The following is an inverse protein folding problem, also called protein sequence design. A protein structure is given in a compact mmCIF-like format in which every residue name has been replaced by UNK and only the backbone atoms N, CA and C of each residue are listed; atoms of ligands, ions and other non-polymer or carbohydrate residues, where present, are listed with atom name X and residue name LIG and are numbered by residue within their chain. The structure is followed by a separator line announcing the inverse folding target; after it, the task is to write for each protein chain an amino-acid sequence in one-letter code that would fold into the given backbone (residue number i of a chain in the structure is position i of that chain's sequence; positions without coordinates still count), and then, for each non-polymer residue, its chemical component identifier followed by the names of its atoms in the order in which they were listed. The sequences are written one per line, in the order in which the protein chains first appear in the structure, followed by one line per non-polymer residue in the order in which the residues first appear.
data_IF_442659689729
#
_entry.id   IF_442659689729
#
_cell.length_a   1.000
_cell.length_b   1.000
_cell.length_c   1.000
_cell.angle_alpha   90.00
_cell.angle_beta   90.00
_cell.angle_gamma   90.00
#
_symmetry.space_group_name_H-M   'P 1'
#
loop_
_entity.id
_entity.type
_entity.pdbx_description
1 polymer ?
#
# COMPACT_ATOMS: atom_id res chain seq x y z
N UNK A 1 -37.56 -44.41 -36.14
CA UNK A 1 -39.17 -44.41 -36.59
C UNK A 1 -38.94 -45.66 -34.93
N UNK A 2 -40.51 -44.99 -34.46
CA UNK A 2 -40.87 -45.45 -32.93
C UNK A 2 -41.75 -47.02 -33.24
N UNK A 3 -40.75 -47.47 -32.18
CA UNK A 3 -42.08 -48.52 -31.73
C UNK A 3 -41.79 -48.54 -30.16
N UNK A 4 -43.17 -48.26 -29.61
CA UNK A 4 -43.92 -47.80 -28.18
C UNK A 4 -44.48 -49.27 -27.71
N UNK A 5 -44.20 -49.40 -26.19
CA UNK A 5 -45.27 -49.84 -25.41
C UNK A 5 -45.14 -51.62 -25.27
N UNK A 6 -44.40 -51.98 -24.39
CA UNK A 6 -45.72 -52.65 -23.00
C UNK A 6 -44.88 -52.84 -21.69
N UNK A 7 -45.50 -52.44 -21.22
CA UNK A 7 -45.45 -52.48 -19.56
C UNK A 7 -45.39 -53.85 -19.24
N UNK A 8 -44.39 -54.91 -18.40
CA UNK A 8 -44.60 -55.94 -18.16
C UNK A 8 -44.05 -55.81 -16.31
N UNK A 9 -44.35 -55.55 -15.34
CA UNK A 9 -44.52 -55.95 -14.11
C UNK A 9 -43.42 -57.13 -13.62
N UNK A 10 -42.57 -56.32 -12.72
CA UNK A 10 -42.07 -58.00 -11.80
C UNK A 10 -40.98 -57.49 -10.42
N UNK A 11 -41.38 -57.82 -9.22
CA UNK A 11 -40.81 -57.95 -8.04
C UNK A 11 -39.48 -56.77 -7.61
N UNK A 12 -39.55 -56.70 -6.12
CA UNK A 12 -38.83 -56.66 -5.02
C UNK A 12 -37.87 -56.67 -4.77
N UNK A 13 -37.06 -55.87 -4.55
CA UNK A 13 -36.51 -55.27 -2.98
C UNK A 13 -35.06 -55.55 -2.53
N UNK A 14 -34.39 -55.16 -1.85
CA UNK A 14 -34.32 -53.88 -0.53
C UNK A 14 -32.59 -53.11 -0.65
N UNK A 15 -32.20 -52.32 0.25
CA UNK A 15 -31.86 -52.03 1.26
C UNK A 15 -32.02 -50.84 1.67
N UNK A 16 -32.29 -49.96 2.98
CA UNK A 16 -31.62 -49.34 3.56
C UNK A 16 -30.88 -48.04 3.50
N UNK A 17 -30.58 -46.90 4.17
CA UNK A 17 -31.19 -46.49 5.57
C UNK A 17 -31.11 -45.37 5.80
N UNK A 18 -31.40 -44.98 6.50
CA UNK A 18 -31.76 -43.56 7.98
C UNK A 18 -32.04 -42.19 7.07
N UNK A 19 -33.52 -41.83 7.66
CA UNK A 19 -33.52 -40.26 8.38
C UNK A 19 -32.41 -39.97 9.00
N UNK A 20 -32.37 -38.30 9.08
CA UNK A 20 -31.66 -37.60 9.68
C UNK A 20 -31.28 -36.22 8.86
N UNK A 21 -32.34 -34.98 8.85
CA UNK A 21 -32.16 -33.68 8.54
C UNK A 21 -30.85 -33.13 9.81
N UNK A 22 -29.53 -33.07 9.13
CA UNK A 22 -28.41 -31.86 9.94
C UNK A 22 -28.84 -30.98 9.46
N UNK A 23 -29.11 -30.13 10.01
CA UNK A 23 -29.15 -28.49 10.09
C UNK A 23 -27.67 -28.21 9.50
N UNK A 24 -27.50 -27.42 8.42
CA UNK A 24 -26.11 -26.84 8.00
C UNK A 24 -26.72 -25.48 8.31
N UNK A 25 -26.86 -24.20 8.83
CA UNK A 25 -26.50 -22.80 9.14
C UNK A 25 -25.23 -22.83 8.12
N UNK A 26 -25.76 -22.26 6.84
CA UNK A 26 -24.85 -21.59 6.06
C UNK A 26 -24.09 -19.80 6.93
N UNK A 27 -23.56 -19.94 7.92
CA UNK A 27 -22.64 -18.95 8.26
C UNK A 27 -21.45 -18.91 7.66
N UNK A 28 -21.97 -18.20 6.23
CA UNK A 28 -20.42 -17.50 5.50
C UNK A 28 -19.94 -16.53 6.82
N UNK A 29 -19.63 -17.32 7.39
CA UNK A 29 -18.10 -16.10 7.66
C UNK A 29 -16.63 -16.16 6.79
N UNK A 30 -17.19 -14.32 6.67
CA UNK A 30 -16.74 -13.91 5.67
C UNK A 30 -14.97 -13.66 6.94
N UNK A 31 -14.13 -14.51 6.11
CA UNK A 31 -12.91 -14.41 6.78
C UNK A 31 -12.00 -12.76 6.17
N UNK A 32 -12.64 -12.10 6.44
CA UNK A 32 -11.96 -10.87 6.78
C UNK A 32 -10.46 -10.47 7.38
N UNK A 33 -9.54 -11.60 7.49
CA UNK A 33 -8.05 -11.51 7.56
C UNK A 33 -8.20 -10.02 6.96
N UNK A 34 -7.87 -8.74 7.22
CA UNK A 34 -7.13 -7.96 7.56
C UNK A 34 -5.67 -8.20 7.97
N UNK A 35 -5.24 -8.66 6.87
CA UNK A 35 -3.75 -8.69 7.14
C UNK A 35 -3.18 -7.41 7.93
N UNK A 36 -2.65 -7.53 8.88
CA UNK A 36 -2.12 -6.68 9.57
C UNK A 36 -1.07 -5.83 8.75
N UNK A 37 -1.11 -4.91 8.44
CA UNK A 37 0.09 -3.90 7.76
C UNK A 37 1.20 -4.24 8.35
N UNK A 38 2.09 -4.97 8.21
CA UNK A 38 3.35 -5.44 8.61
C UNK A 38 4.06 -3.83 8.64
N UNK A 39 4.81 -3.50 9.70
CA UNK A 39 5.52 -2.55 9.79
C UNK A 39 6.21 -2.30 8.92
N UNK A 40 6.28 -1.49 7.87
CA UNK A 40 7.34 -1.12 6.85
C UNK A 40 8.16 -0.54 7.81
N UNK A 41 9.96 -1.04 7.61
CA UNK A 41 10.58 -0.90 8.58
C UNK A 41 11.14 0.33 8.10
N UNK A 42 10.51 1.68 8.82
CA UNK A 42 10.93 2.75 7.74
C UNK A 42 12.40 3.14 8.61
N UNK A 43 12.68 2.57 9.30
CA UNK A 43 14.64 2.80 9.98
C UNK A 43 15.38 2.82 8.74
N UNK A 44 15.21 2.80 7.84
CA UNK A 44 16.04 2.65 6.55
C UNK A 44 16.35 3.41 5.54
N UNK A 45 15.35 4.72 6.10
CA UNK A 45 15.44 6.19 5.35
C UNK A 45 16.83 6.77 5.36
N UNK A 46 18.14 6.50 3.97
CA UNK A 46 19.31 7.03 4.21
C UNK A 46 19.34 8.62 4.06
N UNK A 47 19.41 9.12 5.13
CA UNK A 47 19.44 10.69 5.21
C UNK A 47 20.47 10.99 5.02
N UNK A 48 21.11 12.12 3.96
CA UNK A 48 21.69 12.93 3.68
C UNK A 48 22.55 13.76 4.80
N UNK A 49 23.73 13.74 5.28
CA UNK A 49 24.34 14.29 6.16
C UNK A 49 25.09 15.76 5.81
N UNK A 50 25.04 16.98 6.06
CA UNK A 50 25.48 18.34 5.89
C UNK A 50 26.54 18.78 6.39
N UNK A 51 27.50 20.24 5.75
CA UNK A 51 29.01 20.28 7.51
C UNK A 51 27.96 21.00 7.93
N UNK A 52 28.27 21.60 9.10
CA UNK A 52 27.25 22.56 9.70
C UNK A 52 28.25 23.37 9.79
N UNK A 53 29.34 24.03 8.97
CA UNK A 53 30.09 25.26 8.89
C UNK A 53 29.86 25.77 7.58
N UNK A 54 29.79 24.98 6.51
CA UNK A 54 29.70 25.45 5.04
C UNK A 54 28.38 24.75 4.19
N UNK A 55 27.49 24.69 5.13
CA UNK A 55 26.08 23.60 4.34
C UNK A 55 26.45 22.78 3.39
N UNK A 56 27.68 21.87 3.36
CA UNK A 56 28.26 21.22 1.91
C UNK A 56 27.51 19.85 2.18
N UNK A 57 27.37 18.86 1.41
CA UNK A 57 26.73 17.39 1.71
C UNK A 57 28.66 16.59 1.87
N UNK A 58 28.04 15.50 3.17
CA UNK A 58 29.48 15.40 3.69
C UNK A 58 29.49 14.33 2.58
N UNK A 59 30.46 13.26 2.95
CA UNK A 59 30.59 12.29 1.66
C UNK A 59 31.25 10.66 2.83
N UNK A 60 31.23 9.80 2.34
CA UNK A 60 31.82 8.53 3.72
C UNK A 60 33.07 8.62 3.03
N UNK A 61 33.57 8.25 3.69
CA UNK A 61 35.09 8.06 4.42
C UNK A 61 35.51 7.16 5.18
N UNK A 62 36.71 6.30 4.90
CA UNK A 62 37.08 5.17 6.05
C UNK A 62 38.22 5.86 7.01
N UNK A 63 38.08 5.43 8.27
CA UNK A 63 38.84 5.35 9.02
C UNK A 63 39.57 3.54 9.44
N UNK A 64 40.56 4.08 8.58
CA UNK A 64 41.55 2.48 8.78
C UNK A 64 42.04 1.94 10.12
N UNK A 65 41.75 2.77 10.41
CA UNK A 65 42.89 2.53 11.99
C UNK A 65 41.88 2.14 13.17
N UNK A 66 40.50 2.43 13.04
CA UNK A 66 39.45 2.23 13.76
C UNK A 66 38.59 1.03 13.66
N UNK A 67 38.18 1.04 12.01
CA UNK A 67 37.80 0.41 10.65
C UNK A 67 36.46 1.13 11.08
N UNK A 68 36.00 2.11 11.10
CA UNK A 68 34.76 3.03 11.42
C UNK A 68 34.15 3.58 9.76
N UNK A 69 32.92 3.70 9.51
CA UNK A 69 32.21 5.01 8.55
C UNK A 69 32.67 5.95 9.17
N UNK A 70 33.23 6.89 8.43
CA UNK A 70 33.05 8.41 8.89
C UNK A 70 32.05 9.21 7.56
N UNK A 71 31.83 10.64 7.97
CA UNK A 71 31.36 11.13 6.93
C UNK A 71 32.56 12.33 6.96
N UNK A 72 32.36 12.89 6.00
CA UNK A 72 33.74 13.92 5.84
C UNK A 72 33.48 15.06 4.41
N UNK A 73 33.74 16.64 4.59
CA UNK A 73 33.58 17.32 4.13
C UNK A 73 34.68 17.61 2.95
N UNK A 74 34.59 18.05 1.80
CA UNK A 74 35.39 18.18 1.06
C UNK A 74 36.20 19.74 1.02
N UNK A 75 35.33 20.64 1.88
CA UNK A 75 35.55 22.21 1.57
C UNK A 75 36.39 22.99 2.69
N UNK A 76 36.43 21.63 3.84
CA UNK A 76 36.74 22.40 5.23
C UNK A 76 37.17 20.21 5.83
N UNK A 77 37.76 20.66 7.39
CA UNK A 77 38.31 19.52 8.05
C UNK A 77 37.44 19.06 9.11
N UNK A 78 35.70 19.05 8.78
CA UNK A 78 34.78 19.14 9.18
C UNK A 78 34.40 17.31 9.26
N UNK A 79 34.67 16.32 10.14
CA UNK A 79 34.26 14.92 10.03
C UNK A 79 33.07 14.42 11.40
N UNK A 80 32.79 13.76 11.47
CA UNK A 80 31.65 13.14 11.59
C UNK A 80 31.67 11.20 11.86
N UNK A 81 31.23 10.64 13.00
CA UNK A 81 31.20 9.15 13.00
C UNK A 81 29.82 8.20 12.49
N UNK A 82 29.85 8.12 11.38
CA UNK A 82 28.21 7.14 11.21
C UNK A 82 28.44 6.25 12.48
N UNK A 83 27.08 7.21 13.27
CA UNK A 83 26.13 6.56 14.27
C UNK A 83 25.90 5.50 14.51
N UNK A 84 24.65 5.24 13.77
CA UNK A 84 23.02 4.23 13.70
C UNK A 84 23.06 3.51 11.96
N UNK A 85 23.84 4.09 10.90
CA UNK A 85 23.68 3.08 9.76
C UNK A 85 24.92 3.08 8.53
N UNK A 86 25.54 1.86 8.53
CA UNK A 86 26.36 1.49 7.68
C UNK A 86 26.47 1.46 6.17
N UNK A 87 25.24 1.50 5.80
CA UNK A 87 24.96 2.10 4.87
C UNK A 87 24.65 3.33 3.89
N UNK A 88 25.72 3.20 2.55
CA UNK A 88 25.78 4.40 2.40
C UNK A 88 24.95 4.71 0.87
N UNK A 89 24.85 3.56 0.30
CA UNK A 89 23.87 3.50 -1.25
C UNK A 89 22.98 2.14 -0.90
N UNK A 90 21.66 2.97 -1.63
CA UNK A 90 20.52 1.87 -1.94
C UNK A 90 20.40 2.04 -3.19
N UNK A 91 20.00 0.83 -3.90
CA UNK A 91 19.43 1.02 -5.52
C UNK A 91 18.40 -0.09 -5.56
N UNK A 92 16.83 0.81 -5.51
CA UNK A 92 15.69 0.23 -5.52
C UNK A 92 15.10 0.14 -7.03
N UNK A 93 15.45 -0.98 -7.98
CA UNK A 93 14.59 -1.36 -9.18
C UNK A 93 13.35 -0.80 -9.73
N UNK A 94 12.54 -1.28 -8.37
CA UNK A 94 10.97 -1.33 -8.66
C UNK A 94 10.69 0.03 -6.92
N UNK A 95 10.31 1.12 -7.11
CA UNK A 95 10.16 1.51 -6.20
C UNK A 95 8.23 1.39 -5.56
N UNK A 96 8.14 0.67 -4.67
CA UNK A 96 7.06 0.82 -4.33
C UNK A 96 6.67 2.21 -4.28
N UNK A 97 5.73 2.79 -4.98
CA UNK A 97 4.90 4.44 -4.91
C UNK A 97 3.37 3.76 -3.32
N UNK A 98 4.09 3.33 -2.43
CA UNK A 98 3.68 3.37 -1.54
C UNK A 98 2.66 4.96 -0.66
N UNK A 99 3.28 5.71 -1.43
CA UNK A 99 3.16 7.10 -0.73
C UNK A 99 2.79 8.10 -2.03
N UNK A 100 1.96 8.02 -3.05
CA UNK A 100 2.17 8.69 -3.83
C UNK A 100 0.87 9.61 -3.17
N UNK A 101 0.20 9.51 -1.90
CA UNK A 101 -0.57 10.54 -1.19
C UNK A 101 0.34 11.91 -1.08
N UNK A 102 1.54 11.45 -0.20
CA UNK A 102 2.32 12.28 0.31
C UNK A 102 2.69 13.34 -1.41
N UNK A 103 3.01 13.06 -2.61
CA UNK A 103 3.53 13.47 -3.33
C UNK A 103 2.53 14.72 -3.90
N UNK A 104 1.20 14.53 -3.45
CA UNK A 104 -0.08 15.39 -3.80
C UNK A 104 0.07 16.61 -2.79
N UNK A 105 -0.12 17.72 -3.48
CA UNK A 105 -0.40 18.87 -2.29
C UNK A 105 -1.74 19.23 -1.69
N UNK A 106 -1.89 19.79 -0.36
CA UNK A 106 -3.08 19.69 -0.22
C UNK A 106 -4.55 20.54 -0.52
N UNK A 107 -3.18 22.07 -1.30
CA UNK A 107 -4.21 22.97 -2.39
C UNK A 107 -4.72 22.22 -3.36
N UNK A 108 -4.52 21.10 -4.11
CA UNK A 108 -5.11 20.40 -4.98
C UNK A 108 -6.89 20.65 -4.79
N UNK A 109 -7.34 20.74 -3.49
CA UNK A 109 -8.77 20.96 -3.44
C UNK A 109 -9.49 21.98 -4.20
N UNK A 110 -8.35 23.00 -4.25
CA UNK A 110 -8.92 24.60 -4.74
C UNK A 110 -9.05 24.25 -6.18
N UNK A 111 -8.18 24.17 -6.95
CA UNK A 111 -7.95 23.59 -8.68
C UNK A 111 -9.78 23.33 -9.27
N UNK A 112 -9.93 24.54 -9.73
CA UNK A 112 -11.64 24.43 -10.00
C UNK A 112 -11.90 23.30 -11.54
N UNK A 113 -9.85 23.34 -12.38
CA UNK A 113 -10.21 22.69 -13.44
C UNK A 113 -9.92 20.78 -12.96
N UNK A 114 -10.05 20.55 -11.61
CA UNK A 114 -10.38 19.13 -11.33
C UNK A 114 -11.38 18.73 -11.12
N UNK A 115 -11.71 17.53 -11.66
CA UNK A 115 -13.07 17.03 -11.21
C UNK A 115 -13.40 16.61 -9.70
N UNK A 116 -15.10 16.78 -9.50
CA UNK A 116 -15.10 16.50 -7.96
C UNK A 116 -16.09 15.82 -8.19
N UNK A 117 -16.28 14.58 -6.88
CA UNK A 117 -17.19 14.01 -6.45
C UNK A 117 -18.01 14.45 -5.29
N UNK A 118 -19.48 14.63 -5.23
CA UNK A 118 -20.79 14.90 -3.83
C UNK A 118 -20.43 13.60 -3.11
N UNK A 119 -20.08 12.40 -3.73
CA UNK A 119 -20.52 10.87 -2.89
C UNK A 119 -19.39 10.58 -2.05
N UNK A 120 -18.71 11.58 -2.09
CA UNK A 120 -16.93 10.80 -1.40
C UNK A 120 -17.11 11.17 -0.03
N UNK A 121 -16.84 9.96 1.10
CA UNK A 121 -17.31 10.34 2.12
C UNK A 121 -15.95 10.21 2.89
N UNK A 122 -15.56 11.36 3.42
CA UNK A 122 -14.12 11.67 4.20
C UNK A 122 -14.20 10.88 5.71
N UNK A 123 -13.49 9.64 5.71
CA UNK A 123 -13.24 9.05 7.32
C UNK A 123 -12.59 10.16 8.32
N UNK A 124 -12.19 11.45 7.90
CA UNK A 124 -11.03 11.87 8.89
C UNK A 124 -12.41 13.20 9.41
N UNK A 125 -13.08 14.04 8.36
CA UNK A 125 -14.01 15.15 8.91
C UNK A 125 -15.40 14.38 9.01
N UNK A 126 -15.74 13.39 8.15
CA UNK A 126 -17.13 13.21 7.67
C UNK A 126 -17.68 14.68 6.39
N UNK A 127 -17.03 15.05 5.95
CA UNK A 127 -17.08 15.74 4.75
C UNK A 127 -17.47 14.74 3.50
N UNK A 128 -18.55 14.89 2.58
CA UNK A 128 -18.95 14.42 1.46
C UNK A 128 -18.19 14.83 -0.10
N UNK A 129 -17.63 15.88 -0.20
CA UNK A 129 -17.38 16.97 -1.29
C UNK A 129 -15.91 16.24 -1.12
N UNK A 130 -15.12 15.74 -2.41
CA UNK A 130 -13.95 15.06 -2.90
C UNK A 130 -13.05 15.66 -4.32
N UNK A 131 -12.08 15.92 -4.81
CA UNK A 131 -11.84 16.06 -5.70
C UNK A 131 -10.98 15.02 -6.12
N UNK A 132 -11.16 14.40 -7.32
CA UNK A 132 -10.36 13.23 -7.57
C UNK A 132 -9.96 13.50 -9.05
N UNK A 133 -8.37 12.61 -8.90
CA UNK A 133 -7.75 12.48 -10.43
C UNK A 133 -6.98 10.64 -10.47
N UNK A 134 -6.58 10.68 -11.43
CA UNK A 134 -5.95 9.32 -11.54
C UNK A 134 -4.16 9.44 -11.38
N UNK A 135 -3.77 8.38 -10.55
CA UNK A 135 -2.62 8.37 -10.48
C UNK A 135 -1.23 8.66 -11.58
N UNK A 136 -1.02 9.71 -11.53
CA UNK A 136 0.27 9.94 -12.66
C UNK A 136 1.34 8.59 -12.94
N UNK A 137 1.45 7.27 -12.15
CA UNK A 137 2.56 6.26 -12.50
C UNK A 137 2.61 6.02 -13.62
N UNK A 138 4.04 6.23 -14.29
CA UNK A 138 4.25 5.76 -15.29
C UNK A 138 4.95 4.31 -15.09
N UNK A 139 5.18 4.00 -14.51
CA UNK A 139 5.65 2.60 -13.29
C UNK A 139 4.84 1.64 -12.56
N UNK A 140 3.46 1.94 -12.68
CA UNK A 140 2.50 1.30 -12.10
C UNK A 140 1.53 1.13 -13.10
N UNK A 141 0.94 -0.33 -13.41
CA UNK A 141 -0.10 -0.19 -14.80
C UNK A 141 -1.60 -0.61 -14.03
N UNK A 142 -1.06 0.18 -12.59
CA UNK A 142 -2.67 0.04 -12.08
C UNK A 142 -3.32 2.19 -12.18
N UNK A 143 -4.59 1.60 -12.88
CA UNK A 143 -5.18 3.32 -12.82
C UNK A 143 -5.94 3.74 -11.23
N UNK A 144 -4.79 3.41 -10.27
CA UNK A 144 -6.33 4.24 -9.11
C UNK A 144 -6.29 5.37 -9.15
N UNK A 145 -7.46 5.69 -8.18
CA UNK A 145 -7.80 6.54 -8.19
C UNK A 145 -7.91 7.24 -6.84
N UNK A 146 -7.19 8.67 -6.53
CA UNK A 146 -6.77 9.06 -5.61
C UNK A 146 -7.71 10.45 -5.04
N UNK A 147 -7.94 10.41 -3.91
CA UNK A 147 -9.20 11.33 -3.93
C UNK A 147 -8.89 12.08 -2.51
N UNK A 148 -8.93 13.59 -2.55
CA UNK A 148 -8.49 15.21 -1.50
C UNK A 148 -9.94 15.89 -0.88
N UNK A 149 -10.13 15.49 0.01
CA UNK A 149 -11.66 16.17 0.78
C UNK A 149 -11.23 17.62 0.66
N UNK A 150 -12.39 18.31 0.59
CA UNK A 150 -12.24 19.43 0.15
C UNK A 150 -12.12 20.42 1.34
N UNK A 151 -12.54 19.47 2.40
CA UNK A 151 -12.78 20.70 3.79
C UNK A 151 -11.26 20.43 4.55
N UNK A 152 -10.61 19.51 4.10
CA UNK A 152 -9.48 18.41 5.73
C UNK A 152 -8.17 18.50 4.97
N UNK A 153 -8.57 18.51 3.61
CA UNK A 153 -7.14 18.22 2.59
C UNK A 153 -6.14 16.53 3.24
N UNK A 154 -7.61 15.62 3.97
CA UNK A 154 -7.44 14.31 3.93
C UNK A 154 -7.57 13.52 2.43
N UNK A 155 -6.25 12.93 2.02
CA UNK A 155 -6.09 11.97 1.26
C UNK A 155 -6.13 10.41 1.08
N UNK A 156 -6.91 9.88 0.46
CA UNK A 156 -6.64 8.26 -0.02
C UNK A 156 -7.03 7.89 -1.23
N UNK A 157 -6.76 6.43 -1.19
CA UNK A 157 -6.98 5.68 -2.75
C UNK A 157 -8.38 4.65 -2.40
N UNK A 158 -9.15 4.88 -3.62
CA UNK A 158 -9.65 3.65 -3.94
C UNK A 158 -9.73 3.04 -4.96
#
# INVERSE_FOLDING_TARGET
MQADWEEQQQENEPEAQHQGLEDEDDDEEDILDMGEDEPTNDKESLLMRFCPHDSSMLYPHEDKRNRRLLYACRLCRYTETAVDQPLIYRYDLKKEVGNILNTVPGSVSDDPTLARSQNAHCANCGHNEAVFFMSDSTQSDSLALIFVCCNCDHKWVN
#
